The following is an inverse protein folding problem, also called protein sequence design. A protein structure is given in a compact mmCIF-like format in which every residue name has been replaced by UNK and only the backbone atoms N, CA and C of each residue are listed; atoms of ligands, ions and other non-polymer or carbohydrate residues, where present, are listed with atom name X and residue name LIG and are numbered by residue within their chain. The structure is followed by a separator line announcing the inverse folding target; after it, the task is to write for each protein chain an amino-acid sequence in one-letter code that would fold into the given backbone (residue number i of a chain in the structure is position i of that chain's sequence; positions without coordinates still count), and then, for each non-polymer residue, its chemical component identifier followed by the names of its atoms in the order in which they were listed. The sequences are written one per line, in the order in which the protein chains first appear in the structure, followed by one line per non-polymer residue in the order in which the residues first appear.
data_IF_120138816079
#
_entry.id   IF_120138816079
#
_cell.length_a   1.000
_cell.length_b   1.000
_cell.length_c   1.000
_cell.angle_alpha   90.00
_cell.angle_beta   90.00
_cell.angle_gamma   90.00
#
_symmetry.space_group_name_H-M   'P 1'
#
loop_
_entity.id
_entity.type
_entity.pdbx_description
1 polymer ?
#
# COMPACT_ATOMS: atom_id res chain seq x y z
N UNK A 1 20.75 -27.28 -2.11
CA UNK A 1 21.94 -27.09 -3.18
C UNK A 1 21.04 -27.62 -4.64
N UNK A 2 20.53 -29.02 -4.38
CA UNK A 2 19.53 -29.60 -6.05
C UNK A 2 18.22 -28.60 -6.61
N UNK A 3 17.55 -27.51 -5.85
CA UNK A 3 16.91 -26.73 -6.34
C UNK A 3 17.77 -25.83 -6.83
N UNK A 4 18.53 -25.09 -6.14
CA UNK A 4 19.86 -24.02 -7.42
C UNK A 4 19.99 -24.17 -9.01
N UNK A 5 20.72 -25.35 -8.91
CA UNK A 5 21.00 -26.33 -9.67
C UNK A 5 19.79 -26.76 -10.31
N UNK A 6 18.64 -26.75 -10.69
CA UNK A 6 17.48 -26.94 -11.26
C UNK A 6 17.51 -25.52 -11.40
N UNK A 7 17.38 -24.47 -10.86
CA UNK A 7 16.87 -23.33 -11.38
C UNK A 7 17.85 -22.91 -12.35
N UNK A 8 19.22 -22.74 -12.31
CA UNK A 8 20.84 -22.38 -13.16
C UNK A 8 20.45 -23.64 -14.48
N UNK A 9 19.95 -24.70 -14.55
CA UNK A 9 20.01 -25.54 -15.75
C UNK A 9 18.67 -24.89 -16.58
N UNK A 10 17.91 -24.46 -16.33
CA UNK A 10 17.22 -23.54 -16.98
C UNK A 10 17.24 -22.31 -17.69
N UNK A 11 18.72 -21.60 -16.85
CA UNK A 11 19.49 -20.22 -17.22
C UNK A 11 19.77 -19.56 -16.05
N UNK A 12 20.66 -18.78 -16.21
CA UNK A 12 21.03 -17.58 -15.35
C UNK A 12 19.61 -16.48 -14.95
N UNK A 13 19.00 -15.99 -15.61
CA UNK A 13 18.44 -15.17 -15.64
C UNK A 13 17.25 -15.88 -15.03
N UNK A 14 16.45 -16.93 -14.86
CA UNK A 14 15.76 -17.93 -13.82
C UNK A 14 16.25 -17.43 -12.81
N UNK A 15 17.26 -17.79 -12.36
CA UNK A 15 18.07 -18.22 -10.87
C UNK A 15 17.94 -16.45 -10.67
N UNK A 16 18.37 -15.19 -11.53
CA UNK A 16 18.38 -13.94 -10.60
C UNK A 16 16.78 -13.49 -10.82
N UNK A 17 15.73 -13.73 -11.61
CA UNK A 17 14.75 -13.66 -11.08
C UNK A 17 14.00 -14.36 -10.10
N UNK A 18 14.50 -15.46 -9.51
CA UNK A 18 13.67 -16.13 -8.51
C UNK A 18 14.38 -15.37 -6.95
N UNK A 19 15.44 -14.62 -7.07
CA UNK A 19 16.44 -14.29 -6.00
C UNK A 19 15.48 -12.86 -5.79
N UNK A 20 14.90 -12.07 -6.76
CA UNK A 20 14.41 -10.57 -6.71
C UNK A 20 12.99 -11.04 -6.59
N UNK A 21 12.30 -12.03 -7.34
CA UNK A 21 11.24 -12.54 -6.24
C UNK A 21 10.77 -12.73 -5.01
N UNK A 22 11.78 -13.48 -4.69
CA UNK A 22 11.63 -13.94 -3.44
C UNK A 22 12.27 -12.40 -1.80
N UNK A 23 13.04 -11.48 -2.94
CA UNK A 23 13.43 -10.43 -1.74
C UNK A 23 12.38 -9.61 -1.77
N UNK A 24 11.59 -9.08 -3.01
CA UNK A 24 10.31 -8.52 -3.64
C UNK A 24 9.18 -8.98 -2.50
N UNK A 25 8.78 -10.11 -2.08
CA UNK A 25 7.85 -10.20 -1.04
C UNK A 25 8.45 -9.81 0.49
N UNK A 26 9.45 -9.85 0.67
CA UNK A 26 10.12 -8.90 1.63
C UNK A 26 10.05 -7.36 1.88
N UNK A 27 10.61 -6.70 0.45
CA UNK A 27 10.71 -5.40 0.83
C UNK A 27 9.08 -5.30 0.37
N UNK A 28 8.01 -5.60 -0.17
CA UNK A 28 6.98 -5.17 -0.09
C UNK A 28 5.86 -5.74 0.86
N UNK A 29 6.56 -6.50 2.26
CA UNK A 29 5.97 -7.27 3.16
C UNK A 29 4.86 -7.77 3.07
N UNK A 30 5.10 -8.84 2.09
CA UNK A 30 3.97 -9.52 2.24
C UNK A 30 3.69 -10.56 3.31
N UNK A 31 5.06 -11.09 3.75
CA UNK A 31 4.99 -12.00 5.23
C UNK A 31 4.34 -11.66 6.18
N UNK A 32 3.77 -10.16 5.94
CA UNK A 32 3.50 -9.67 7.26
C UNK A 32 1.63 -9.09 7.59
N UNK A 33 1.39 -9.36 6.09
CA UNK A 33 0.16 -7.92 5.61
C UNK A 33 -0.94 -9.58 5.36
N UNK A 34 -0.89 -10.28 5.32
CA UNK A 34 -2.32 -11.51 5.15
C UNK A 34 -3.27 -11.31 5.70
N UNK A 35 -3.12 -10.89 6.66
CA UNK A 35 -4.06 -10.07 8.14
C UNK A 35 -5.48 -11.09 7.86
N UNK A 36 -5.42 -12.15 7.85
CA UNK A 36 -6.74 -12.96 7.79
C UNK A 36 -7.49 -12.96 6.41
N UNK A 37 -7.18 -12.74 5.34
CA UNK A 37 -7.04 -12.89 4.05
C UNK A 37 -7.28 -14.84 4.09
N UNK A 38 -7.53 -15.20 3.01
CA UNK A 38 -7.55 -16.82 2.53
C UNK A 38 -6.32 -16.68 1.85
N UNK A 39 -5.42 -18.03 2.61
CA UNK A 39 -3.61 -17.93 2.56
C UNK A 39 -3.47 -18.20 1.04
N UNK A 40 -4.57 -18.87 0.01
CA UNK A 40 -4.45 -19.82 -1.19
C UNK A 40 -4.42 -18.52 -2.39
N UNK A 41 -5.09 -17.60 -2.15
CA UNK A 41 -5.58 -16.47 -2.77
C UNK A 41 -4.79 -15.33 -2.55
N UNK A 42 -4.42 -15.24 -1.20
CA UNK A 42 -3.34 -14.31 -1.02
C UNK A 42 -1.66 -14.37 -0.75
N UNK A 43 -1.26 -15.68 -1.66
CA UNK A 43 -0.19 -16.14 -1.66
C UNK A 43 -0.02 -16.25 -3.76
N UNK A 44 -0.89 -16.48 -4.24
CA UNK A 44 -1.75 -16.10 -5.91
C UNK A 44 -1.48 -14.63 -6.16
N UNK A 45 -2.36 -13.52 -4.84
CA UNK A 45 -1.81 -12.41 -5.40
C UNK A 45 -0.63 -11.86 -5.35
N UNK A 46 -0.05 -12.60 -4.03
CA UNK A 46 1.11 -11.81 -3.90
C UNK A 46 2.43 -12.53 -5.32
N UNK A 47 1.87 -13.43 -6.09
CA UNK A 47 3.18 -14.10 -6.78
C UNK A 47 3.28 -13.34 -7.92
N UNK A 48 1.90 -13.03 -7.87
CA UNK A 48 1.08 -12.13 -9.53
C UNK A 48 1.66 -10.84 -9.41
N UNK A 49 1.77 -10.22 -8.42
CA UNK A 49 2.40 -8.79 -8.32
C UNK A 49 3.39 -8.97 -8.13
N UNK A 50 4.01 -9.63 -7.84
CA UNK A 50 5.69 -9.40 -7.61
C UNK A 50 6.26 -10.30 -9.26
N UNK A 51 5.43 -10.92 -10.15
CA UNK A 51 6.18 -11.16 -11.12
C UNK A 51 5.75 -9.80 -11.86
N UNK A 52 5.02 -9.16 -11.85
CA UNK A 52 4.27 -7.92 -13.03
C UNK A 52 4.94 -7.22 -12.38
N UNK A 53 5.93 -7.01 -11.15
CA UNK A 53 7.09 -5.66 -10.98
C UNK A 53 7.99 -5.80 -11.77
N UNK A 54 8.75 -7.66 -12.16
CA UNK A 54 9.87 -8.09 -12.54
C UNK A 54 9.32 -7.97 -14.07
N UNK A 55 8.77 -8.20 -14.29
CA UNK A 55 8.00 -8.50 -16.19
C UNK A 55 7.99 -6.82 -16.45
N UNK A 56 7.99 -6.18 -15.89
CA UNK A 56 7.97 -4.01 -15.88
C UNK A 56 9.69 -3.99 -15.78
N UNK A 57 10.59 -4.74 -15.44
CA UNK A 57 12.04 -4.64 -15.28
C UNK A 57 12.66 -5.18 -16.71
N UNK A 58 13.05 -4.27 -17.42
CA UNK A 58 13.36 -4.95 -19.13
C UNK A 58 15.31 -4.69 -18.70
N UNK A 59 15.32 -5.29 -17.71
CA UNK A 59 16.82 -6.04 -17.41
C UNK A 59 17.39 -7.75 -17.75
N UNK A 60 18.05 -7.38 -18.80
CA UNK A 60 18.41 -8.72 -19.67
C UNK A 60 18.62 -9.80 -18.60
N UNK A 61 19.23 -9.35 -17.28
CA UNK A 61 19.56 -10.77 -16.18
C UNK A 61 18.82 -11.19 -15.74
N UNK A 62 17.36 -10.50 -15.80
CA UNK A 62 16.53 -11.10 -15.17
C UNK A 62 14.85 -11.47 -16.08
N UNK A 63 15.42 -10.77 -17.60
CA UNK A 63 14.28 -11.25 -18.25
C UNK A 63 13.92 -12.92 -19.09
N UNK A 64 12.88 -13.22 -18.85
CA UNK A 64 12.33 -14.43 -19.04
C UNK A 64 11.00 -14.29 -19.94
N UNK A 65 10.79 -14.57 -20.82
CA UNK A 65 9.75 -14.62 -21.64
C UNK A 65 8.27 -14.50 -21.37
N UNK A 66 7.50 -13.78 -21.09
CA UNK A 66 6.22 -13.85 -20.54
C UNK A 66 5.33 -14.79 -21.38
N UNK A 67 4.29 -14.93 -20.73
CA UNK A 67 3.29 -16.50 -21.37
C UNK A 67 2.10 -15.20 -21.67
N UNK A 68 1.41 -16.02 -23.15
CA UNK A 68 0.46 -15.04 -23.07
C UNK A 68 -0.57 -15.50 -22.11
N UNK A 69 -0.75 -16.24 -21.22
CA UNK A 69 -1.69 -16.04 -20.26
C UNK A 69 -1.55 -15.09 -18.43
N UNK A 70 0.04 -14.85 -18.70
CA UNK A 70 0.69 -13.92 -17.66
C UNK A 70 -0.43 -12.58 -18.41
N UNK A 71 0.51 -11.95 -19.80
CA UNK A 71 0.14 -10.59 -20.33
C UNK A 71 -1.50 -10.53 -19.92
N UNK A 72 -2.30 -11.70 -20.51
CA UNK A 72 -3.78 -11.80 -20.31
C UNK A 72 -4.17 -11.25 -19.13
N UNK A 73 -3.80 -12.12 -18.24
CA UNK A 73 -3.87 -11.40 -16.64
C UNK A 73 -3.78 -10.33 -16.23
N UNK A 74 -2.64 -9.62 -16.25
CA UNK A 74 -2.22 -8.32 -16.32
C UNK A 74 -2.94 -7.54 -16.92
N UNK A 75 -3.76 -7.36 -18.07
CA UNK A 75 -4.58 -6.87 -19.15
C UNK A 75 -5.71 -6.75 -18.33
N UNK A 76 -6.73 -7.81 -17.99
CA UNK A 76 -7.74 -8.14 -17.26
C UNK A 76 -7.47 -7.63 -15.90
N UNK A 77 -6.50 -7.38 -14.93
CA UNK A 77 -6.46 -7.30 -13.93
C UNK A 77 -6.47 -5.35 -14.03
N UNK A 78 -5.49 -5.04 -14.10
CA UNK A 78 -5.86 -3.64 -14.81
C UNK A 78 -7.25 -2.75 -15.17
N UNK A 79 -7.65 -3.47 -16.19
CA UNK A 79 -9.01 -3.20 -16.93
C UNK A 79 -10.07 -3.30 -15.79
N UNK A 80 -9.90 -4.55 -14.78
CA UNK A 80 -10.81 -4.03 -13.53
C UNK A 80 -10.36 -3.43 -12.80
N UNK A 81 -9.56 -3.10 -12.03
CA UNK A 81 -8.83 -1.54 -11.42
C UNK A 81 -9.37 -0.01 -11.91
N UNK A 82 -9.40 -0.11 -13.26
CA UNK A 82 -9.69 1.11 -13.80
C UNK A 82 -11.37 1.55 -13.76
N UNK A 83 -11.91 0.59 -13.16
CA UNK A 83 -13.07 0.38 -13.33
C UNK A 83 -13.93 0.29 -14.91
N UNK A 84 -12.84 0.39 -16.23
CA UNK A 84 -13.21 0.57 -17.19
C UNK A 84 -13.86 -0.32 -18.11
N UNK A 85 -15.35 -0.61 -17.88
CA UNK A 85 -15.73 -1.80 -18.53
C UNK A 85 -16.24 -1.80 -20.65
N UNK A 86 -15.26 -0.29 -20.63
CA UNK A 86 -15.48 -0.05 -22.24
C UNK A 86 -14.36 -0.01 -23.20
N UNK A 87 -14.04 -0.40 -23.80
CA UNK A 87 -12.97 -1.07 -24.96
C UNK A 87 -12.37 0.48 -25.63
N UNK A 88 -12.65 1.50 -24.73
CA UNK A 88 -11.90 2.54 -25.65
C UNK A 88 -11.04 3.44 -24.24
N UNK A 89 -10.69 3.24 -23.43
CA UNK A 89 -9.37 3.92 -23.02
C UNK A 89 -8.31 3.72 -23.59
N UNK A 90 -7.55 4.55 -23.38
CA UNK A 90 -6.17 4.53 -24.34
C UNK A 90 -5.16 3.60 -23.36
N UNK A 91 -4.85 2.43 -24.16
CA UNK A 91 -3.61 1.17 -23.70
C UNK A 91 -2.66 2.01 -22.53
N UNK A 92 -2.38 3.16 -22.89
CA UNK A 92 -1.24 3.65 -22.34
C UNK A 92 -1.84 3.70 -20.77
N UNK A 93 -2.94 4.27 -20.24
CA UNK A 93 -3.87 4.60 -19.04
C UNK A 93 -3.65 2.95 -18.19
N UNK A 94 -4.05 1.99 -19.06
CA UNK A 94 -4.43 0.72 -18.18
C UNK A 94 -3.16 0.24 -17.83
N UNK A 95 -1.62 0.65 -18.56
CA UNK A 95 -0.55 0.29 -18.53
C UNK A 95 -0.21 0.73 -17.00
N UNK A 96 -0.17 2.10 -16.84
CA UNK A 96 0.46 2.49 -15.41
C UNK A 96 -0.39 2.09 -14.15
N UNK A 97 -1.46 1.26 -14.07
CA UNK A 97 -2.05 0.82 -13.00
C UNK A 97 -0.80 -0.39 -12.29
N UNK A 98 -0.62 0.11 -11.36
CA UNK A 98 0.47 -0.66 -10.43
C UNK A 98 -0.70 -1.95 -9.95
N UNK A 99 -0.17 -3.23 -9.78
CA UNK A 99 -0.49 -4.32 -9.24
C UNK A 99 -0.10 -4.62 -7.73
N UNK A 100 -0.70 -4.06 -6.87
CA UNK A 100 0.16 -4.32 -5.30
C UNK A 100 -1.32 -5.79 -4.97
N UNK A 101 -0.14 -6.45 -3.75
CA UNK A 101 -0.85 -7.31 -3.69
C UNK A 101 -2.37 -7.63 -3.54
N UNK A 102 -2.83 -6.26 -2.48
CA UNK A 102 -4.43 -5.90 -1.92
C UNK A 102 -4.87 -5.91 -3.30
N UNK A 103 -4.85 -4.87 -3.96
CA UNK A 103 -5.69 -4.73 -5.08
C UNK A 103 -5.63 -6.07 -6.12
N UNK A 104 -5.02 -7.00 -6.09
CA UNK A 104 -5.17 -8.26 -6.98
C UNK A 104 -5.60 -9.31 -6.29
N UNK A 105 -5.72 -8.91 -4.57
CA UNK A 105 -6.31 -9.92 -4.18
C UNK A 105 -7.62 -9.61 -4.57
N UNK A 106 -8.19 -8.75 -3.73
CA UNK A 106 -9.22 -7.65 -3.72
C UNK A 106 -9.95 -8.24 -5.69
N UNK A 107 -9.74 -8.08 -6.47
CA UNK A 107 -9.71 -8.55 -7.71
C UNK A 107 -9.88 -9.49 -8.39
N UNK A 108 -8.74 -11.11 -7.45
CA UNK A 108 -9.10 -12.25 -7.82
C UNK A 108 -10.68 -12.37 -7.16
N UNK A 109 -10.98 -11.84 -5.91
CA UNK A 109 -12.35 -12.36 -5.03
C UNK A 109 -13.71 -11.85 -5.98
N UNK A 110 -13.45 -10.82 -6.34
CA UNK A 110 -14.60 -10.08 -7.35
C UNK A 110 -14.97 -10.65 -8.41
N UNK A 111 -13.95 -11.03 -9.22
CA UNK A 111 -13.95 -11.95 -10.44
C UNK A 111 -14.58 -12.80 -10.47
N UNK A 112 -14.51 -13.73 -9.23
CA UNK A 112 -15.14 -15.76 -9.38
C UNK A 112 -14.81 -16.17 -10.63
N UNK A 113 -13.36 -15.96 -10.72
CA UNK A 113 -12.88 -17.31 -11.56
C UNK A 113 -13.00 -18.26 -11.63
N UNK A 114 -13.29 -19.40 -13.06
CA UNK A 114 -13.42 -20.73 -12.79
C UNK A 114 -12.29 -21.27 -11.51
N UNK A 115 -12.63 -22.41 -11.17
CA UNK A 115 -11.78 -23.23 -10.59
C UNK A 115 -10.37 -23.54 -11.17
N UNK A 116 -10.78 -24.14 -12.77
CA UNK A 116 -9.60 -24.46 -13.95
C UNK A 116 -9.20 -23.06 -14.11
N UNK A 117 -9.41 -22.14 -14.12
CA UNK A 117 -8.69 -20.89 -14.40
C UNK A 117 -7.82 -20.56 -13.27
N UNK A 118 -7.97 -20.61 -12.09
CA UNK A 118 -7.56 -20.34 -11.05
C UNK A 118 -6.24 -21.30 -10.39
N UNK A 119 -6.67 -22.82 -11.27
CA UNK A 119 -5.40 -24.31 -11.09
C UNK A 119 -4.15 -23.34 -12.31
N UNK A 120 -5.11 -23.00 -13.57
CA UNK A 120 -3.70 -22.82 -14.60
C UNK A 120 -3.11 -21.42 -14.10
N UNK A 121 -3.39 -20.47 -13.22
CA UNK A 121 -3.14 -18.85 -13.00
C UNK A 121 -2.23 -19.31 -11.44
N UNK A 122 -2.60 -20.32 -10.51
CA UNK A 122 -1.60 -20.87 -9.42
C UNK A 122 0.04 -21.46 -10.23
N UNK A 123 -0.52 -22.60 -11.67
CA UNK A 123 0.34 -23.01 -11.80
C UNK A 123 1.52 -21.99 -12.81
N UNK A 124 1.23 -21.18 -13.16
CA UNK A 124 1.82 -20.39 -13.82
C UNK A 124 2.68 -19.14 -13.33
N UNK A 125 2.33 -18.78 -12.14
CA UNK A 125 2.75 -17.32 -11.30
C UNK A 125 3.30 -18.38 -9.96
N UNK A 126 3.38 -19.94 -10.08
CA UNK A 126 4.00 -20.28 -8.44
C UNK A 126 5.47 -20.32 -8.74
N UNK A 127 5.81 -19.27 -8.11
CA UNK A 127 7.69 -19.46 -8.09
C UNK A 127 8.46 -20.01 -6.98
N UNK A 128 7.33 -19.10 -5.41
CA UNK A 128 8.78 -20.01 -4.36
C UNK A 128 7.33 -20.30 -3.09
N UNK A 129 7.94 -21.03 -2.10
CA UNK A 129 6.85 -21.64 -1.32
C UNK A 129 6.96 -20.36 0.02
N UNK A 130 5.40 -20.31 0.26
CA UNK A 130 4.95 -19.06 1.42
C UNK A 130 4.98 -20.17 2.41
N UNK A 131 5.05 -20.99 2.92
CA UNK A 131 4.83 -22.14 4.27
C UNK A 131 5.60 -21.52 5.38
N UNK A 132 6.80 -20.80 5.11
CA UNK A 132 7.53 -20.46 6.50
C UNK A 132 7.29 -18.89 6.45
N UNK A 133 6.16 -18.23 6.05
CA UNK A 133 5.59 -16.47 6.40
C UNK A 133 5.12 -16.59 7.44
N UNK A 134 4.29 -18.23 7.73
CA UNK A 134 3.38 -18.17 9.52
C UNK A 134 4.30 -18.55 10.28
N UNK A 135 5.34 -18.73 10.19
CA UNK A 135 6.13 -19.37 11.43
C UNK A 135 6.49 -18.38 11.97
N UNK A 136 6.58 -16.84 12.16
CA UNK A 136 7.31 -16.14 13.34
C UNK A 136 6.63 -16.63 14.64
N UNK A 137 7.17 -17.02 15.99
CA UNK A 137 6.57 -16.94 16.86
C UNK A 137 6.37 -15.88 17.71
N UNK A 138 7.04 -14.61 17.59
CA UNK A 138 7.25 -13.63 18.31
C UNK A 138 6.42 -12.41 17.36
N UNK A 139 5.35 -11.86 17.75
CA UNK A 139 5.05 -10.77 17.26
C UNK A 139 5.57 -9.16 16.97
N UNK A 140 6.41 -9.31 18.12
CA UNK A 140 7.14 -8.05 18.25
C UNK A 140 8.55 -8.07 17.37
N UNK A 141 8.81 -9.34 17.30
CA UNK A 141 9.97 -9.23 16.18
C UNK A 141 9.62 -9.24 14.94
N UNK A 142 8.20 -9.87 14.40
CA UNK A 142 7.83 -9.56 13.23
C UNK A 142 7.19 -8.04 13.10
N UNK A 143 6.87 -7.49 14.02
CA UNK A 143 6.87 -5.68 13.76
C UNK A 143 7.93 -5.43 13.52
N UNK A 144 9.23 -5.25 14.60
CA UNK A 144 10.31 -4.89 14.52
C UNK A 144 10.65 -5.07 12.79
N UNK A 145 10.70 -6.44 12.20
CA UNK A 145 11.17 -6.68 10.95
C UNK A 145 10.64 -6.06 9.63
N UNK A 146 9.58 -6.15 10.10
CA UNK A 146 8.37 -5.76 9.04
C UNK A 146 8.83 -3.96 9.17
N UNK A 147 8.96 -3.11 9.59
CA UNK A 147 9.56 -1.80 10.29
C UNK A 147 10.67 -1.80 9.59
N UNK A 148 11.82 -2.23 9.47
CA UNK A 148 12.64 -2.23 9.17
C UNK A 148 13.13 -2.73 7.44
N UNK A 149 12.02 -3.29 6.86
CA UNK A 149 11.94 -3.54 5.09
C UNK A 149 11.07 -2.33 4.97
N UNK A 150 10.09 -2.05 5.70
CA UNK A 150 9.60 -0.48 5.18
C UNK A 150 10.65 0.31 4.95
N UNK A 151 11.67 0.93 5.90
CA UNK A 151 12.62 1.43 6.02
C UNK A 151 13.34 1.62 5.03
N UNK A 152 13.28 -0.02 4.39
CA UNK A 152 14.51 -0.22 3.39
C UNK A 152 14.21 0.48 2.33
N UNK A 153 12.59 0.47 1.92
CA UNK A 153 11.79 0.79 0.80
C UNK A 153 11.61 1.97 0.81
N UNK A 154 11.53 3.21 1.79
CA UNK A 154 11.58 4.35 1.73
C UNK A 154 12.91 4.18 1.47
N UNK A 155 14.00 3.95 2.04
CA UNK A 155 15.28 4.91 1.71
C UNK A 155 15.98 4.31 0.15
N UNK A 156 15.07 2.98 -0.77
CA UNK A 156 15.29 2.52 -2.08
C UNK A 156 14.39 3.90 -2.73
N UNK A 157 12.96 4.33 -2.57
CA UNK A 157 12.44 5.52 -3.37
C UNK A 157 13.43 6.61 -3.34
N UNK A 158 14.07 7.12 -2.10
CA UNK A 158 14.63 8.09 -2.49
C UNK A 158 15.95 8.11 -3.33
N UNK A 159 16.71 6.73 -3.00
CA UNK A 159 17.73 6.75 -4.06
C UNK A 159 17.04 6.77 -5.15
N UNK A 160 15.90 5.23 -5.70
CA UNK A 160 15.92 5.51 -7.28
C UNK A 160 15.22 6.69 -7.63
N UNK A 161 14.91 7.97 -6.83
CA UNK A 161 14.21 9.15 -7.11
C UNK A 161 15.24 9.73 -7.77
N UNK A 162 16.60 10.14 -7.07
CA UNK A 162 17.81 11.19 -6.61
C UNK A 162 18.63 10.01 -8.30
N UNK A 163 18.71 9.23 -8.34
CA UNK A 163 19.59 8.09 -9.47
C UNK A 163 18.41 8.69 -11.32
N UNK A 164 17.38 8.46 -10.66
CA UNK A 164 16.55 8.72 -12.08
C UNK A 164 16.53 9.85 -12.48
N UNK A 165 16.88 10.71 -11.83
CA UNK A 165 16.90 12.25 -12.30
C UNK A 165 18.09 12.69 -12.94
N UNK A 166 19.35 11.67 -13.00
CA UNK A 166 20.51 11.93 -13.99
C UNK A 166 20.67 10.65 -15.06
N UNK A 167 19.76 9.84 -14.97
CA UNK A 167 19.66 8.66 -16.04
C UNK A 167 18.28 8.57 -15.93
N UNK A 168 17.57 8.61 -17.18
CA UNK A 168 16.43 8.51 -17.76
C UNK A 168 16.04 7.19 -17.83
N UNK A 169 15.74 5.62 -16.89
CA UNK A 169 15.89 4.59 -17.30
C UNK A 169 14.69 4.47 -17.48
N UNK A 170 14.20 4.37 -18.16
CA UNK A 170 12.91 3.75 -18.80
C UNK A 170 12.38 2.11 -17.56
N UNK A 171 13.88 1.35 -17.49
CA UNK A 171 13.91 0.21 -16.80
C UNK A 171 13.48 -0.08 -15.62
N UNK A 172 13.53 0.28 -14.73
CA UNK A 172 13.21 0.62 -12.98
C UNK A 172 11.79 1.32 -13.04
N UNK A 173 11.37 1.61 -13.75
CA UNK A 173 9.87 2.54 -13.54
C UNK A 173 8.89 1.78 -12.87
N UNK A 174 9.05 0.71 -13.20
CA UNK A 174 8.02 -0.46 -12.86
C UNK A 174 8.27 -0.45 -11.43
N UNK A 175 9.12 -0.48 -11.06
CA UNK A 175 9.97 -1.05 -9.48
C UNK A 175 9.16 0.31 -8.68
N UNK A 176 10.19 1.23 -9.00
CA UNK A 176 9.39 2.72 -8.24
C UNK A 176 8.20 3.38 -8.06
N UNK A 177 7.18 2.75 -9.29
CA UNK A 177 5.98 3.00 -8.91
C UNK A 177 5.36 2.27 -8.16
N UNK A 178 5.73 0.47 -8.07
CA UNK A 178 4.62 -0.34 -7.01
C UNK A 178 5.46 0.28 -5.75
N UNK A 179 6.84 0.80 -5.63
CA UNK A 179 7.50 1.30 -3.94
C UNK A 179 6.39 2.74 -4.02
N UNK A 180 6.32 3.74 -4.90
CA UNK A 180 5.22 4.71 -4.31
C UNK A 180 4.50 4.28 -4.22
N UNK A 181 3.52 3.87 -4.69
CA UNK A 181 2.18 3.46 -4.54
C UNK A 181 1.69 2.91 -3.19
N UNK A 182 2.88 1.70 -2.75
CA UNK A 182 2.97 0.72 -1.13
C UNK A 182 3.41 1.71 -0.49
N UNK A 183 4.10 2.80 -0.69
CA UNK A 183 4.70 3.50 0.36
C UNK A 183 3.28 4.81 0.42
N UNK A 184 2.38 5.49 -0.13
CA UNK A 184 1.12 6.09 -0.44
C UNK A 184 0.29 5.41 0.73
N UNK A 185 0.48 4.53 0.00
CA UNK A 185 -1.48 3.44 0.68
C UNK A 185 -0.79 3.15 2.22
N UNK A 186 0.03 3.10 2.69
CA UNK A 186 0.84 3.57 4.28
C UNK A 186 0.47 4.29 4.68
N UNK A 187 0.75 5.36 4.31
CA UNK A 187 0.25 6.89 4.74
C UNK A 187 -0.89 7.21 4.89
N UNK A 188 -1.98 7.35 6.11
CA UNK A 188 -3.04 7.69 5.93
C UNK A 188 -2.62 9.48 6.57
N UNK A 189 -2.33 10.32 5.57
CA UNK A 189 -2.05 11.31 6.23
C UNK A 189 -3.09 12.12 7.22
N UNK A 190 -4.45 11.55 7.19
CA UNK A 190 -5.44 12.20 7.99
C UNK A 190 -5.28 11.57 8.94
N UNK A 191 -5.07 10.03 9.58
CA UNK A 191 -4.73 9.83 10.53
C UNK A 191 -3.50 10.64 11.66
N UNK A 192 -2.36 10.36 10.45
CA UNK A 192 -1.13 11.28 10.95
C UNK A 192 -1.75 12.61 11.81
N UNK A 193 -2.28 13.15 11.01
CA UNK A 193 -2.73 14.69 11.26
C UNK A 193 -3.91 14.48 12.05
N UNK A 194 -4.68 13.78 12.65
CA UNK A 194 -5.59 14.28 13.39
C UNK A 194 -4.88 13.31 15.24
N UNK A 195 -3.32 13.26 15.24
CA UNK A 195 -2.77 13.12 16.36
C UNK A 195 -2.19 14.50 16.90
N UNK A 196 -1.95 15.25 15.94
CA UNK A 196 -1.72 16.74 16.05
C UNK A 196 -2.53 17.42 16.86
N UNK A 197 -4.13 17.00 16.12
CA UNK A 197 -5.09 17.83 16.67
C UNK A 197 -5.49 17.84 18.53
N UNK A 198 -5.37 19.18 19.34
CA UNK A 198 -5.80 19.33 20.34
C UNK A 198 -6.93 19.50 20.72
N UNK A 199 -7.78 19.02 21.54
CA UNK A 199 -9.07 18.88 22.26
C UNK A 199 -8.98 20.88 22.54
N UNK A 200 -9.86 21.50 21.97
CA UNK A 200 -10.05 22.71 22.79
C UNK A 200 -11.37 23.14 22.42
N UNK A 201 -11.68 23.87 23.71
CA UNK A 201 -13.25 24.41 23.70
C UNK A 201 -13.33 25.60 22.89
N UNK A 202 -13.96 25.72 22.07
CA UNK A 202 -14.32 26.72 21.11
C UNK A 202 -15.79 27.72 22.10
N UNK A 203 -16.07 29.11 21.63
CA UNK A 203 -17.28 29.62 22.23
C UNK A 203 -18.54 29.35 21.09
N UNK A 204 -19.06 28.14 20.82
CA UNK A 204 -19.96 27.50 20.06
C UNK A 204 -21.20 26.68 20.20
N UNK A 205 -22.11 27.29 20.45
CA UNK A 205 -23.21 26.32 21.59
C UNK A 205 -23.57 25.04 20.94
N UNK A 206 -23.56 24.08 21.77
CA UNK A 206 -23.83 22.92 21.93
C UNK A 206 -25.33 22.62 22.24
N UNK A 207 -26.10 22.37 21.24
CA UNK A 207 -27.37 21.68 21.32
C UNK A 207 -27.19 20.56 21.77
N UNK A 208 -26.66 19.82 22.09
CA UNK A 208 -26.36 18.29 22.38
C UNK A 208 -26.56 18.38 24.22
N UNK A 209 -25.81 19.18 24.64
CA UNK A 209 -25.15 19.71 26.03
C UNK A 209 -26.27 20.91 26.67
N UNK A 210 -25.94 20.67 27.98
CA UNK A 210 -27.08 21.80 28.95
C UNK A 210 -25.85 22.21 29.97
N UNK A 211 -26.27 23.66 30.14
CA UNK A 211 -25.09 24.05 31.44
C UNK A 211 -25.89 23.35 32.81
N UNK A 212 -24.99 22.50 33.59
CA UNK A 212 -25.34 21.80 34.63
C UNK A 212 -24.85 23.07 35.61
N UNK A 213 -24.72 24.13 35.87
CA UNK A 213 -24.70 25.29 36.63
C UNK A 213 -25.67 26.02 36.64
N UNK A 214 -26.43 26.05 35.43
CA UNK A 214 -27.49 27.33 35.22
C UNK A 214 -28.65 25.98 35.79
N UNK A 215 -28.63 24.85 35.00
CA UNK A 215 -29.51 23.86 35.32
C UNK A 215 -29.76 23.57 37.33
N UNK A 216 -28.94 23.29 37.81
CA UNK A 216 -28.57 23.01 39.58
C UNK A 216 -29.37 24.92 40.53
N UNK A 217 -28.88 25.85 39.59
CA UNK A 217 -29.38 27.15 40.27
C UNK A 217 -30.73 27.36 40.11
N UNK A 218 -31.38 26.87 38.87
CA UNK A 218 -32.68 26.95 38.86
C UNK A 218 -33.55 26.04 39.61
N UNK A 219 -32.87 24.95 39.66
CA UNK A 219 -33.59 23.84 40.84
C UNK A 219 -34.05 23.94 42.25
N UNK A 220 -32.53 25.44 42.76
CA UNK A 220 -32.12 25.79 43.79
C UNK A 220 -33.28 26.40 44.04
N UNK A 221 -33.58 27.40 43.33
CA UNK A 221 -34.22 28.93 42.88
C UNK A 221 -35.98 28.65 42.82
N UNK A 222 -36.22 27.57 42.38
CA UNK A 222 -37.40 27.54 41.95
C UNK A 222 -38.18 25.62 42.55
N UNK A 223 -37.35 25.23 42.63
CA UNK A 223 -37.76 23.84 43.39
C UNK A 223 -37.94 22.55 42.39
N UNK A 224 -38.89 22.94 41.72
CA UNK A 224 -39.07 21.90 40.67
C UNK A 224 -38.97 22.34 39.17
N UNK A 225 -38.39 23.97 39.23
CA UNK A 225 -38.16 23.78 37.60
C UNK A 225 -36.56 24.05 37.40
N UNK A 226 -35.92 23.34 36.67
CA UNK A 226 -35.00 23.37 36.16
C UNK A 226 -34.60 24.68 34.78
N UNK A 227 -33.58 25.07 35.09
CA UNK A 227 -33.51 26.44 34.13
C UNK A 227 -32.40 25.77 32.93
N UNK A 228 -32.59 25.30 31.87
CA UNK A 228 -31.84 24.09 30.66
C UNK A 228 -31.49 25.86 29.29
N UNK A 229 -29.93 25.64 29.78
CA UNK A 229 -29.49 26.45 28.52
C UNK A 229 -29.02 25.59 28.08
N UNK A 230 -28.56 25.82 26.49
CA UNK A 230 -26.85 24.91 25.71
C UNK A 230 -26.03 25.31 26.19
N UNK A 231 -25.10 24.81 26.15
CA UNK A 231 -23.57 24.63 26.77
C UNK A 231 -23.43 25.94 25.94
N UNK A 232 -22.29 26.92 26.09
CA UNK A 232 -22.22 27.88 25.33
C UNK A 232 -20.46 27.82 24.67
N UNK A 233 -19.96 26.65 25.34
CA UNK A 233 -18.50 25.88 24.85
C UNK A 233 -18.64 24.31 24.54
N UNK A 234 -18.02 24.43 22.94
CA UNK A 234 -17.78 23.03 22.67
C UNK A 234 -16.54 22.25 22.65
N UNK A 235 -16.73 21.69 22.97
CA UNK A 235 -15.02 20.69 22.79
C UNK A 235 -14.99 20.29 21.20
N UNK A 236 -13.74 21.58 20.42
CA UNK A 236 -13.58 20.53 18.93
C UNK A 236 -12.18 20.32 18.60
N UNK A 237 -11.81 19.41 18.45
CA UNK A 237 -10.35 18.91 17.62
C UNK A 237 -9.68 19.79 16.77
N UNK A 238 -8.63 20.67 17.02
CA UNK A 238 -8.47 21.86 16.15
C UNK A 238 -6.92 21.41 15.77
N UNK A 239 -6.02 21.28 15.16
CA UNK A 239 -4.49 21.52 14.87
C UNK A 239 -4.19 23.27 15.20
N UNK A 240 -3.72 23.77 16.11
CA UNK A 240 -3.29 25.20 16.46
C UNK A 240 -2.32 25.89 15.70
N UNK A 241 -1.09 25.12 15.45
CA UNK A 241 -0.37 25.53 14.44
C UNK A 241 0.54 24.18 14.18
N UNK A 242 0.68 24.89 12.23
CA UNK A 242 1.19 23.73 11.33
C UNK A 242 2.34 24.28 10.72
N UNK A 243 3.65 23.60 11.02
CA UNK A 243 4.74 24.19 10.66
C UNK A 243 5.32 23.34 9.39
N UNK A 244 5.52 23.74 8.14
CA UNK A 244 5.79 22.79 7.39
C UNK A 244 7.36 23.05 6.77
N UNK A 245 7.85 22.06 6.78
CA UNK A 245 9.39 22.43 6.83
C UNK A 245 9.93 21.38 5.38
N UNK A 246 9.77 22.43 4.36
CA UNK A 246 10.05 21.85 2.76
C UNK A 246 11.88 21.82 3.22
N UNK A 247 12.87 20.37 2.93
CA UNK A 247 13.87 20.05 2.32
C UNK A 247 14.37 20.77 0.90
N UNK A 248 15.44 21.56 0.81
CA UNK A 248 15.38 22.26 -0.71
C UNK A 248 17.07 22.18 -1.22
N UNK A 249 17.27 21.09 -0.24
CA UNK A 249 18.61 20.27 -0.51
C UNK A 249 18.78 20.10 -1.73
N UNK A 250 20.45 19.85 -2.58
CA UNK A 250 20.23 19.48 -3.84
C UNK A 250 20.04 17.93 -4.27
N UNK A 251 19.35 17.34 -3.09
CA UNK A 251 19.16 16.01 -3.78
C UNK A 251 17.35 15.98 -3.57
N UNK A 252 16.83 17.24 -3.46
CA UNK A 252 15.43 17.43 -3.39
C UNK A 252 14.93 18.07 -5.14
N UNK A 253 14.44 17.05 -5.68
CA UNK A 253 14.33 17.83 -7.19
C UNK A 253 13.22 18.54 -7.12
N UNK A 254 13.45 19.28 -8.29
CA UNK A 254 12.67 20.56 -8.54
C UNK A 254 11.10 20.08 -8.75
N UNK A 255 10.43 19.05 -9.39
CA UNK A 255 9.47 18.44 -9.72
C UNK A 255 8.81 18.12 -8.00
N UNK A 256 9.84 17.13 -7.17
CA UNK A 256 9.01 16.90 -5.81
C UNK A 256 9.02 18.19 -4.75
N UNK A 257 9.60 19.48 -5.20
CA UNK A 257 9.07 20.57 -4.57
C UNK A 257 7.85 21.24 -4.65
N UNK A 258 7.95 20.73 -6.35
CA UNK A 258 6.39 21.42 -6.76
C UNK A 258 5.15 20.92 -6.14
N UNK A 259 5.15 19.66 -5.86
CA UNK A 259 4.33 18.72 -5.36
C UNK A 259 3.73 19.42 -3.89
N UNK A 260 4.85 19.57 -2.92
CA UNK A 260 4.68 19.91 -1.96
C UNK A 260 4.15 21.41 -2.33
#
# INVERSE_FOLDING_TARGET
PGFLLGLYKKGRAVVNRYYLHTLFHCLFCHLYTRKGREKKMWDLACDIAMESVLDGMYEKCIHVLQSPLRREMYLRLRRFLTGNKNTGASNEEERKVVLTAERVYHALMEMELPKRRMEQLEAEFHVDDHDLWEQEPDPSAAMTRQNQWNDNRERMQTQMETMGAEEESENEQSLLDSIQVENEERYDYRQFLKKFAVLREEMQTDPDSFDQAFYTYGLSLYGNMPLIEPLETREVQRIQQFVIVIDTSYSTNGPLVQKF
#
